data_IF_160670189911
#
_entry.id   IF_160670189911
#
_cell.length_a   1.000
_cell.length_b   1.000
_cell.length_c   1.000
_cell.angle_alpha   90.00
_cell.angle_beta   90.00
_cell.angle_gamma   90.00
#
_symmetry.space_group_name_H-M   'P 1'
#
loop_
_entity.id
_entity.type
_entity.pdbx_description
1 polymer ?
#
# COMPACT_ATOMS: atom_id res chain seq x y z
N UNK A 1 -41.01 -15.34 74.23
CA UNK A 1 -43.09 -16.10 73.82
C UNK A 1 -43.26 -15.12 72.53
N UNK A 2 -43.44 -15.67 71.66
CA UNK A 2 -43.90 -15.68 70.37
C UNK A 2 -44.03 -14.03 69.43
N UNK A 3 -43.26 -13.78 68.41
CA UNK A 3 -43.90 -14.33 67.16
C UNK A 3 -45.12 -13.34 66.65
N UNK A 4 -44.85 -12.45 65.43
CA UNK A 4 -45.28 -12.35 64.19
C UNK A 4 -44.48 -10.80 63.46
N UNK A 5 -43.73 -11.08 62.45
CA UNK A 5 -44.04 -12.01 61.25
C UNK A 5 -44.84 -11.02 60.02
N UNK A 6 -44.06 -11.16 59.03
CA UNK A 6 -44.94 -10.65 57.76
C UNK A 6 -44.27 -9.47 56.95
N UNK A 7 -44.05 -9.26 56.03
CA UNK A 7 -43.53 -10.10 54.70
C UNK A 7 -43.16 -9.57 53.66
N UNK A 8 -42.02 -9.23 52.86
CA UNK A 8 -42.61 -9.66 51.66
C UNK A 8 -41.01 -9.57 50.44
N UNK A 9 -39.92 -10.44 49.76
CA UNK A 9 -40.62 -11.75 49.99
C UNK A 9 -39.47 -12.36 48.73
N UNK A 10 -38.49 -13.22 49.06
CA UNK A 10 -37.28 -13.86 48.41
C UNK A 10 -37.62 -14.53 46.85
N UNK A 11 -38.30 -13.94 46.01
CA UNK A 11 -38.57 -14.23 44.96
C UNK A 11 -38.36 -13.79 43.27
N UNK A 12 -37.17 -13.76 43.79
CA UNK A 12 -35.81 -13.84 42.32
C UNK A 12 -34.66 -14.08 42.53
N UNK A 13 -33.97 -15.04 43.91
CA UNK A 13 -32.88 -15.49 43.30
C UNK A 13 -33.18 -16.62 41.96
N UNK A 14 -31.62 -16.70 41.57
CA UNK A 14 -31.56 -17.51 40.47
C UNK A 14 -32.02 -18.07 39.41
N UNK A 15 -31.47 -17.53 38.28
CA UNK A 15 -31.54 -18.46 37.05
C UNK A 15 -30.10 -17.63 36.22
N UNK A 16 -29.56 -18.69 36.27
CA UNK A 16 -28.22 -18.31 35.26
C UNK A 16 -28.94 -18.05 33.40
N UNK A 17 -28.14 -17.53 32.25
CA UNK A 17 -28.03 -17.77 31.45
C UNK A 17 -26.89 -16.69 30.92
N UNK A 18 -25.89 -16.98 29.96
CA UNK A 18 -24.72 -16.39 29.52
C UNK A 18 -25.59 -16.41 28.13
N UNK A 19 -25.55 -15.00 28.01
CA UNK A 19 -25.82 -14.83 26.78
C UNK A 19 -24.97 -13.83 26.03
N UNK A 20 -23.41 -14.06 25.38
CA UNK A 20 -22.62 -12.81 24.66
C UNK A 20 -23.41 -11.79 24.45
N UNK A 21 -22.54 -10.74 23.93
CA UNK A 21 -22.94 -9.56 23.06
C UNK A 21 -21.27 -9.12 22.79
N UNK A 22 -20.13 -9.21 22.64
CA UNK A 22 -19.43 -8.73 22.54
C UNK A 22 -19.55 -7.70 21.22
N UNK A 23 -19.52 -6.24 21.83
CA UNK A 23 -19.24 -5.25 21.10
C UNK A 23 -18.07 -3.83 21.55
N UNK A 24 -17.17 -3.60 20.55
CA UNK A 24 -15.94 -3.54 20.62
C UNK A 24 -15.93 -1.87 22.10
N UNK A 25 -15.02 -1.65 22.92
CA UNK A 25 -14.80 -1.29 23.77
C UNK A 25 -14.14 -0.56 22.87
N UNK A 26 -13.58 -0.40 22.51
CA UNK A 26 -12.07 0.40 21.13
C UNK A 26 -12.82 1.29 20.59
N UNK A 27 -14.29 1.14 20.11
CA UNK A 27 -14.59 2.35 19.21
C UNK A 27 -15.37 3.62 19.99
N UNK A 28 -15.34 3.21 21.36
CA UNK A 28 -15.94 4.24 22.20
C UNK A 28 -14.78 4.86 22.99
N UNK A 29 -13.74 4.54 23.11
CA UNK A 29 -12.44 4.68 23.81
C UNK A 29 -12.03 5.99 22.63
N UNK A 30 -11.60 5.05 21.22
CA UNK A 30 -11.00 5.98 20.25
C UNK A 30 -12.22 7.51 19.85
N UNK A 31 -13.41 7.48 19.79
CA UNK A 31 -14.24 8.23 19.94
C UNK A 31 -13.96 9.51 21.16
N UNK A 32 -13.88 8.69 22.29
CA UNK A 32 -13.65 9.80 23.32
C UNK A 32 -11.79 10.33 23.34
N UNK A 33 -11.39 9.77 22.75
CA UNK A 33 -9.80 10.10 22.32
C UNK A 33 -10.25 11.14 21.33
N UNK A 34 -10.79 11.51 20.31
CA UNK A 34 -11.05 12.18 19.12
C UNK A 34 -11.65 13.76 19.85
N UNK A 35 -12.52 13.63 20.85
CA UNK A 35 -13.67 14.15 21.35
C UNK A 35 -12.92 15.28 21.95
N UNK A 36 -11.92 14.62 23.21
CA UNK A 36 -11.31 15.37 24.02
C UNK A 36 -9.76 15.76 23.11
N UNK A 37 -9.37 15.85 22.10
CA UNK A 37 -8.46 16.61 21.76
C UNK A 37 -7.46 15.82 22.02
N UNK A 38 -7.40 14.18 22.05
CA UNK A 38 -6.21 13.38 21.82
C UNK A 38 -5.61 13.41 20.61
N UNK A 39 -4.50 13.62 20.46
CA UNK A 39 -3.79 12.99 18.68
C UNK A 39 -3.68 11.74 19.17
N UNK A 40 -4.05 11.18 17.92
CA UNK A 40 -3.41 9.45 18.06
C UNK A 40 -2.27 9.37 17.44
N UNK A 41 -0.57 8.73 18.06
CA UNK A 41 0.56 9.31 18.14
C UNK A 41 0.57 8.27 16.52
N UNK A 42 1.27 8.94 15.59
CA UNK A 42 1.72 8.09 14.18
C UNK A 42 2.75 7.79 14.68
N UNK A 43 3.54 7.36 15.78
CA UNK A 43 4.75 7.81 16.02
C UNK A 43 5.60 5.91 15.41
N UNK A 44 4.77 5.08 14.91
CA UNK A 44 5.72 4.13 14.54
C UNK A 44 4.20 3.45 13.08
N UNK A 45 3.73 4.40 12.33
CA UNK A 45 3.51 3.99 11.01
C UNK A 45 4.13 4.00 9.74
N UNK A 46 4.84 3.32 9.74
CA UNK A 46 5.38 3.59 7.89
C UNK A 46 4.69 1.86 6.54
N UNK A 47 4.45 2.93 5.60
CA UNK A 47 3.94 1.79 5.33
C UNK A 47 4.83 1.51 4.20
N UNK A 48 5.12 0.32 3.78
CA UNK A 48 5.78 -0.16 2.49
C UNK A 48 4.81 -0.46 1.22
N UNK A 49 5.05 0.08 0.07
CA UNK A 49 4.01 -0.50 -1.34
C UNK A 49 5.08 -1.11 -2.12
N UNK A 50 5.16 -2.27 -2.27
CA UNK A 50 6.15 -2.95 -3.26
C UNK A 50 5.59 -3.41 -4.55
N UNK A 51 5.80 -2.44 -5.72
CA UNK A 51 5.54 -2.02 -7.26
C UNK A 51 4.67 -1.15 -7.43
N UNK A 52 5.20 -0.43 -8.18
CA UNK A 52 4.73 0.97 -8.68
C UNK A 52 3.41 1.06 -9.39
N UNK A 53 3.31 -0.16 -10.34
CA UNK A 53 2.22 -0.44 -11.13
C UNK A 53 0.59 0.25 -11.02
N UNK A 54 -0.33 0.10 -11.70
CA UNK A 54 -1.64 0.84 -11.22
C UNK A 54 -1.93 0.59 -9.89
N UNK A 55 -2.22 -0.34 -9.17
CA UNK A 55 -2.01 -0.86 -7.85
C UNK A 55 -1.25 -0.11 -6.71
N UNK A 56 -0.14 -0.36 -6.90
CA UNK A 56 0.89 0.37 -5.82
C UNK A 56 0.89 2.03 -6.02
N UNK A 57 0.99 2.79 -6.92
CA UNK A 57 0.34 3.77 -7.77
C UNK A 57 -0.61 4.55 -7.21
N UNK A 58 -1.47 3.80 -7.10
CA UNK A 58 -2.99 4.54 -6.40
C UNK A 58 -2.77 4.24 -5.06
N UNK A 59 -2.53 2.69 -4.38
CA UNK A 59 -2.06 3.31 -2.68
C UNK A 59 -1.39 4.31 -2.30
N UNK A 60 -0.37 4.46 -2.94
CA UNK A 60 1.08 5.73 -2.55
C UNK A 60 0.20 6.85 -2.86
N UNK A 61 -0.70 7.06 -3.63
CA UNK A 61 -1.28 8.60 -3.88
C UNK A 61 -2.15 8.69 -2.86
N UNK A 62 -2.98 7.17 -2.34
CA UNK A 62 -4.02 7.69 -0.97
C UNK A 62 -3.23 7.53 0.32
N UNK A 63 -1.71 7.20 0.58
CA UNK A 63 -1.50 7.12 1.38
C UNK A 63 -0.81 9.09 1.95
N UNK A 64 0.01 9.20 0.43
CA UNK A 64 0.16 10.76 0.77
C UNK A 64 -0.92 11.80 0.65
N UNK A 65 -1.99 11.64 -0.33
CA UNK A 65 -2.87 12.54 0.74
C UNK A 65 -3.76 12.43 1.97
N UNK A 66 -3.47 11.54 2.39
CA UNK A 66 -3.64 11.04 4.20
C UNK A 66 -2.70 11.54 4.99
N UNK A 67 -1.68 11.67 3.89
CA UNK A 67 -0.21 12.16 5.19
C UNK A 67 0.42 11.23 5.68
N UNK A 68 0.33 9.57 5.52
CA UNK A 68 0.52 7.99 6.13
C UNK A 68 1.98 8.46 5.39
N UNK A 69 3.19 8.04 6.53
CA UNK A 69 4.42 7.66 5.98
C UNK A 69 4.62 6.87 4.98
N UNK A 70 5.25 7.03 3.82
CA UNK A 70 5.37 5.97 2.99
C UNK A 70 6.60 5.50 2.30
N UNK A 71 7.36 4.35 1.48
CA UNK A 71 7.91 3.96 0.62
C UNK A 71 7.25 3.04 -0.29
N UNK A 72 6.90 3.69 -1.58
CA UNK A 72 7.04 3.26 -2.95
C UNK A 72 8.15 2.28 -3.28
N UNK A 73 8.70 0.96 -3.96
CA UNK A 73 9.81 0.67 -4.10
C UNK A 73 8.81 -0.33 -5.64
N UNK A 74 9.77 0.46 -6.64
CA UNK A 74 9.77 -0.35 -8.09
C UNK A 74 11.22 -0.34 -8.58
N UNK A 75 11.31 -1.31 -9.46
CA UNK A 75 11.93 -1.61 -10.05
C UNK A 75 12.99 -0.44 -11.29
N UNK A 76 11.40 -0.24 -12.00
CA UNK A 76 11.75 1.00 -12.68
C UNK A 76 11.63 2.63 -11.85
N UNK A 77 12.53 3.35 -12.68
CA UNK A 77 12.25 4.90 -11.94
C UNK A 77 10.76 5.99 -12.36
N UNK A 78 10.27 5.26 -13.57
CA UNK A 78 8.52 5.54 -14.19
C UNK A 78 7.90 4.76 -13.70
N UNK A 79 6.30 5.11 -13.32
CA UNK A 79 5.29 4.24 -14.08
C UNK A 79 5.02 4.17 -15.30
N UNK A 80 4.89 3.11 -15.53
CA UNK A 80 4.86 2.53 -17.29
C UNK A 80 3.42 2.46 -17.36
N UNK A 81 2.56 3.30 -18.27
CA UNK A 81 1.13 3.36 -18.31
C UNK A 81 1.00 2.11 -19.25
N UNK A 82 1.10 1.05 -19.57
CA UNK A 82 1.31 -0.66 -20.64
C UNK A 82 0.16 -0.63 -21.31
N UNK A 83 -0.79 0.03 -20.81
CA UNK A 83 -2.12 -0.11 -22.02
C UNK A 83 -2.18 0.82 -23.34
N UNK A 84 -1.27 1.90 -22.97
CA UNK A 84 -1.00 2.41 -24.36
C UNK A 84 0.48 2.24 -24.95
N UNK A 85 1.17 0.79 -24.78
CA UNK A 85 2.51 0.41 -25.14
C UNK A 85 2.19 0.52 -26.39
N UNK A 86 1.39 -0.52 -26.73
CA UNK A 86 1.08 -0.76 -27.94
C UNK A 86 0.75 0.28 -29.17
N UNK A 87 0.40 1.39 -28.47
CA UNK A 87 0.64 2.54 -29.06
C UNK A 87 1.89 3.05 -29.15
N UNK A 88 2.88 3.62 -28.82
CA UNK A 88 3.98 3.91 -28.28
C UNK A 88 4.82 2.90 -29.24
N UNK A 89 4.66 1.56 -29.77
CA UNK A 89 5.42 0.53 -30.31
C UNK A 89 5.66 1.10 -31.97
N UNK A 90 4.47 1.70 -32.39
CA UNK A 90 4.10 1.95 -33.72
C UNK A 90 4.08 4.06 -34.09
N UNK A 91 3.76 4.17 -33.04
CA UNK A 91 3.83 6.04 -33.09
C UNK A 91 5.16 6.88 -32.60
N UNK A 92 5.58 6.92 -33.56
CA UNK A 92 6.83 8.01 -33.28
C UNK A 92 6.57 9.28 -31.99
N UNK A 93 7.26 9.38 -30.99
CA UNK A 93 7.02 10.39 -29.81
C UNK A 93 6.05 10.06 -28.93
N UNK A 94 5.37 8.95 -29.33
CA UNK A 94 4.35 8.66 -28.29
C UNK A 94 4.58 8.19 -27.15
N UNK A 95 5.88 7.63 -26.64
CA UNK A 95 6.80 6.95 -25.61
C UNK A 95 6.69 7.60 -24.51
N UNK A 96 6.80 8.99 -25.14
CA UNK A 96 7.17 10.39 -23.57
C UNK A 96 5.72 10.36 -23.14
N UNK A 97 4.48 10.01 -23.48
CA UNK A 97 3.76 10.09 -22.74
C UNK A 97 2.69 8.95 -21.60
N UNK A 98 3.88 7.70 -22.31
CA UNK A 98 3.57 6.45 -21.81
C UNK A 98 4.11 6.26 -20.02
N UNK A 99 5.24 7.19 -19.78
CA UNK A 99 5.67 7.06 -18.36
C UNK A 99 6.06 8.32 -17.48
N UNK A 100 5.50 8.32 -16.40
CA UNK A 100 5.90 8.90 -15.63
C UNK A 100 6.46 8.79 -14.09
N UNK A 101 7.71 10.08 -14.33
CA UNK A 101 8.35 9.76 -13.52
C UNK A 101 8.25 9.56 -11.50
N UNK A 102 8.45 8.74 -10.77
CA UNK A 102 7.77 8.22 -9.34
C UNK A 102 8.78 9.07 -8.66
N UNK A 103 9.83 10.14 -9.13
CA UNK A 103 10.66 10.86 -8.04
C UNK A 103 9.83 12.35 -8.16
N UNK A 104 9.28 13.15 -8.82
CA UNK A 104 8.29 14.29 -9.59
C UNK A 104 7.24 13.81 -8.65
N UNK A 105 6.58 12.71 -8.63
CA UNK A 105 5.55 12.14 -8.27
C UNK A 105 5.58 12.00 -6.65
N UNK A 106 6.15 11.50 -6.09
CA UNK A 106 6.60 10.83 -4.56
C UNK A 106 7.88 11.86 -4.00
N UNK A 107 8.72 12.05 -4.54
CA UNK A 107 9.85 12.69 -3.78
C UNK A 107 10.68 11.42 -3.54
N UNK A 108 11.13 12.46 -1.94
CA UNK A 108 11.66 11.03 -0.87
C UNK A 108 10.81 10.00 -0.82
N UNK A 109 9.68 9.57 -0.91
CA UNK A 109 9.02 8.36 -0.29
C UNK A 109 9.22 7.19 -1.44
N UNK A 110 9.90 7.77 -2.53
CA UNK A 110 10.02 6.39 -3.26
C UNK A 110 11.57 6.20 -3.57
N UNK A 111 11.59 5.18 -3.67
CA UNK A 111 13.18 4.01 -4.01
C UNK A 111 12.98 3.16 -4.96
N UNK A 112 14.18 3.33 -5.83
CA UNK A 112 14.09 2.97 -6.99
C UNK A 112 14.98 1.55 -6.41
N UNK A 113 14.38 0.26 -7.08
CA UNK A 113 15.00 -1.08 -6.55
C UNK A 113 14.31 -2.28 -6.66
N UNK A 114 14.69 -3.71 -7.49
CA UNK A 114 14.11 -4.86 -7.20
C UNK A 114 14.07 -5.10 -5.79
N UNK A 115 13.23 -5.63 -4.66
CA UNK A 115 12.79 -6.26 -3.93
C UNK A 115 12.78 -7.69 -4.49
N UNK A 116 13.52 -8.16 -3.27
CA UNK A 116 13.85 -9.85 -3.58
C UNK A 116 13.36 -10.36 -2.95
N UNK A 117 12.95 -10.05 -1.23
CA UNK A 117 12.40 -10.59 -0.37
C UNK A 117 11.70 -10.08 0.75
N UNK A 118 10.74 -10.52 1.29
CA UNK A 118 9.75 -10.08 2.88
C UNK A 118 9.89 -10.98 3.54
N UNK A 119 10.72 -10.55 4.93
CA UNK A 119 10.91 -10.60 6.16
C UNK A 119 9.96 -10.39 7.26
N UNK A 120 8.93 -11.17 7.11
CA UNK A 120 7.18 -10.58 8.10
C UNK A 120 8.31 -10.69 9.25
N UNK A 121 8.70 -11.62 9.96
CA UNK A 121 9.40 -12.04 11.67
C UNK A 121 10.13 -10.44 12.03
N UNK A 122 11.25 -9.72 11.20
CA UNK A 122 11.65 -8.65 11.26
C UNK A 122 10.97 -7.09 10.64
N UNK A 123 9.66 -7.36 10.11
CA UNK A 123 9.11 -6.53 8.99
C UNK A 123 10.05 -5.78 8.36
N UNK A 124 10.62 -6.47 7.09
CA UNK A 124 11.39 -6.11 6.38
C UNK A 124 11.38 -6.04 5.03
N UNK A 125 11.75 -6.05 3.89
CA UNK A 125 11.70 -5.92 2.72
C UNK A 125 12.99 -5.19 2.26
N UNK A 126 13.35 -6.76 1.97
CA UNK A 126 14.93 -6.77 1.40
C UNK A 126 14.92 -6.54 0.10
N UNK A 127 15.70 -5.37 -0.58
CA UNK A 127 16.22 -5.26 -2.27
C UNK A 127 17.82 -5.73 -2.58
N UNK A 128 17.76 -5.94 -3.85
CA UNK A 128 19.14 -6.16 -4.28
C UNK A 128 20.24 -5.67 -3.42
N UNK A 129 21.03 -6.19 -3.55
CA UNK A 129 22.15 -5.70 -3.03
C UNK A 129 22.30 -5.33 -1.43
N UNK A 130 21.47 -6.10 -1.24
CA UNK A 130 20.92 -5.89 0.65
C UNK A 130 20.05 -5.51 1.50
N UNK A 131 20.54 -4.08 0.67
CA UNK A 131 19.44 -2.92 1.38
C UNK A 131 18.12 -3.24 1.83
N UNK A 132 17.89 -3.22 3.12
CA UNK A 132 16.89 -3.56 4.24
C UNK A 132 15.93 -2.11 4.51
N UNK A 133 14.50 -2.58 4.13
CA UNK A 133 13.45 -0.98 4.21
C UNK A 133 12.74 -1.97 5.75
N UNK A 134 12.45 -1.48 6.64
CA UNK A 134 11.40 -1.70 7.77
C UNK A 134 10.05 -1.49 7.13
N UNK A 135 9.02 -1.54 7.56
CA UNK A 135 7.44 -1.39 7.40
C UNK A 135 6.73 -1.60 8.61
N UNK A 136 6.21 -1.40 9.36
CA UNK A 136 4.64 -1.24 10.35
C UNK A 136 3.98 -2.25 9.13
N UNK A 137 3.43 -1.79 7.85
CA UNK A 137 2.49 -2.25 6.99
C UNK A 137 3.62 -2.33 6.00
N UNK A 138 2.68 -3.53 4.95
CA UNK A 138 3.35 -4.35 4.03
C UNK A 138 1.73 -3.73 2.68
N UNK A 139 2.09 -3.13 1.76
CA UNK A 139 1.02 -3.66 0.30
C UNK A 139 2.14 -3.90 -0.80
N UNK A 140 1.62 -5.19 -1.23
CA UNK A 140 2.15 -6.07 -2.69
C UNK A 140 0.92 -5.75 -3.57
N UNK A 141 2.13 -5.45 -5.03
CA UNK A 141 1.52 -4.65 -5.80
C UNK A 141 2.49 -5.00 -6.58
N UNK A 142 3.05 -6.23 -7.00
CA UNK A 142 4.17 -6.47 -7.41
C UNK A 142 3.31 -6.79 -9.21
N UNK A 143 2.04 -6.99 -9.61
CA UNK A 143 1.58 -7.27 -10.88
C UNK A 143 2.16 -8.64 -11.47
N UNK A 144 2.62 -8.65 -12.87
CA UNK A 144 2.71 -9.63 -13.40
C UNK A 144 3.78 -9.27 -14.55
N UNK A 145 4.44 -10.53 -14.88
CA UNK A 145 5.87 -9.95 -15.69
C UNK A 145 5.15 -10.38 -16.83
N UNK A 146 5.96 -10.19 -18.28
CA UNK A 146 5.30 -10.21 -19.39
C UNK A 146 6.77 -9.79 -20.55
N UNK A 147 6.68 -10.12 -21.99
CA UNK A 147 6.91 -10.00 -23.51
C UNK A 147 6.92 -8.18 -23.43
N UNK A 148 8.13 -7.10 -23.94
CA UNK A 148 7.79 -6.37 -24.54
C UNK A 148 7.05 -6.48 -25.67
N UNK A 149 6.31 -5.31 -26.48
CA UNK A 149 6.70 -3.71 -25.86
C UNK A 149 5.03 -3.93 -24.83
N UNK A 150 4.29 -4.98 -24.50
CA UNK A 150 3.19 -5.07 -23.46
C UNK A 150 4.09 -4.72 -21.81
N UNK A 151 5.00 -5.13 -21.96
CA UNK A 151 5.71 -4.75 -20.50
C UNK A 151 7.23 -4.39 -20.60
N UNK A 152 7.57 -4.00 -20.02
CA UNK A 152 9.18 -3.15 -19.85
C UNK A 152 9.34 -3.14 -18.45
N UNK A 153 9.64 -4.50 -17.93
CA UNK A 153 10.17 -4.64 -16.55
C UNK A 153 11.84 -4.77 -16.63
N UNK A 154 12.65 -4.34 -16.44
CA UNK A 154 13.97 -4.03 -16.08
C UNK A 154 14.66 -3.37 -16.02
N UNK A 155 15.52 -3.08 -15.16
CA UNK A 155 16.67 -2.25 -14.32
C UNK A 155 17.08 -1.42 -15.49
N UNK A 156 16.66 0.00 -15.77
CA UNK A 156 16.93 1.24 -16.91
C UNK A 156 16.07 2.03 -16.80
N UNK A 157 16.35 3.14 -16.63
CA UNK A 157 15.96 4.52 -16.72
C UNK A 157 14.44 4.56 -17.63
N UNK A 158 13.71 5.35 -17.52
CA UNK A 158 12.35 5.55 -18.34
C UNK A 158 12.70 5.90 -19.55
N UNK A 159 13.67 7.19 -20.15
CA UNK A 159 14.43 7.48 -20.85
C UNK A 159 15.21 6.32 -21.70
N UNK A 160 15.55 5.41 -21.44
CA UNK A 160 16.20 4.19 -22.09
C UNK A 160 14.93 3.26 -22.49
N UNK A 161 13.97 3.26 -21.42
CA UNK A 161 12.66 2.57 -22.42
C UNK A 161 11.88 3.14 -23.03
N UNK A 162 11.77 4.48 -23.20
CA UNK A 162 11.35 5.20 -24.69
C UNK A 162 12.05 5.12 -25.46
N UNK A 163 13.43 4.94 -25.27
CA UNK A 163 14.43 4.89 -26.69
C UNK A 163 13.99 3.68 -27.41
N UNK A 164 13.82 2.44 -26.54
CA UNK A 164 13.91 0.89 -27.02
C UNK A 164 12.20 0.85 -27.41
N UNK A 165 11.50 2.42 -27.17
CA UNK A 165 10.11 2.26 -28.20
C UNK A 165 10.17 2.93 -29.54
N UNK A 166 10.72 3.93 -29.61
CA UNK A 166 11.53 4.66 -30.66
C UNK A 166 11.96 3.69 -31.85
N UNK A 167 13.03 2.96 -31.17
CA UNK A 167 13.91 1.81 -31.99
C UNK A 167 13.14 0.95 -32.51
N UNK A 168 12.01 0.56 -32.23
CA UNK A 168 11.13 -0.31 -32.54
C UNK A 168 10.20 0.64 -33.59
N UNK A 169 9.51 1.71 -33.63
CA UNK A 169 9.23 1.91 -34.74
C UNK A 169 10.18 2.28 -35.81
N UNK A 170 11.53 3.17 -36.06
CA UNK A 170 12.08 2.72 -36.54
C UNK A 170 12.34 1.50 -38.13
N UNK A 171 12.29 0.33 -36.82
CA UNK A 171 12.22 -0.92 -37.32
C UNK A 171 10.94 -1.27 -38.19
N UNK A 172 9.90 -0.38 -37.81
CA UNK A 172 8.81 -0.96 -38.37
C UNK A 172 8.17 -0.37 -39.49
N UNK A 173 8.70 0.99 -39.29
CA UNK A 173 8.46 1.99 -40.85
C UNK A 173 9.43 1.80 -41.86
N UNK A 174 9.45 0.74 -42.64
CA UNK A 174 10.18 0.55 -44.03
C UNK A 174 9.28 1.08 -45.12
#
# INVERSE_FOLDING_TARGET
MHHHGNGESDVAKQRKRKTTLESNNDERVIAYILIMGGQVSVDNVHVVVVGGGFGGTAAAQQLKSRGIPFTLIDLRDAFHHNVAALRASVQSGFAQQTFIPYFETFGESFLQGRVMRVEPVSQTVVLDGGKEVHYSHLILCTGTDGPFPGKYNTVASYQTAIQKYEDIVKELNW
#
